data_IF_807518159300
#
_entry.id   IF_807518159300
#
_cell.length_a   1.000
_cell.length_b   1.000
_cell.length_c   1.000
_cell.angle_alpha   90.00
_cell.angle_beta   90.00
_cell.angle_gamma   90.00
#
_symmetry.space_group_name_H-M   'P 1'
#
loop_
_entity.id
_entity.type
_entity.pdbx_description
1 polymer ?
#
# COMPACT_ATOMS: atom_id res chain seq x y z
N UNK A 1 -39.62 -2.98 -12.68
CA UNK A 1 -39.57 -4.49 -13.01
C UNK A 1 -38.46 -4.60 -11.88
N UNK A 2 -38.39 -5.24 -10.91
CA UNK A 2 -38.88 -6.64 -10.54
C UNK A 2 -37.55 -7.47 -11.10
N UNK A 3 -37.02 -8.36 -9.75
CA UNK A 3 -37.22 -9.18 -9.01
C UNK A 3 -35.47 -9.62 -8.39
N UNK A 4 -35.62 -10.04 -7.28
CA UNK A 4 -35.45 -10.85 -6.15
C UNK A 4 -33.92 -11.15 -6.10
N UNK A 5 -33.44 -10.11 -5.11
CA UNK A 5 -32.39 -11.08 -4.12
C UNK A 5 -32.90 -11.35 -2.60
N UNK A 6 -33.92 -11.87 -2.81
CA UNK A 6 -34.05 -12.21 -1.25
C UNK A 6 -33.44 -13.72 -1.37
N UNK A 7 -32.39 -14.22 -0.82
CA UNK A 7 -32.14 -15.04 0.10
C UNK A 7 -31.51 -15.70 1.40
N UNK A 8 -32.16 -16.22 2.18
CA UNK A 8 -31.49 -16.63 3.09
C UNK A 8 -31.23 -15.74 4.40
N UNK A 9 -32.40 -15.21 4.89
CA UNK A 9 -32.33 -15.02 6.48
C UNK A 9 -32.77 -16.44 7.34
N UNK A 10 -32.55 -17.34 7.16
CA UNK A 10 -33.45 -18.30 7.08
C UNK A 10 -32.21 -19.61 7.84
N UNK A 11 -32.45 -20.19 8.71
CA UNK A 11 -31.89 -21.24 9.24
C UNK A 11 -30.66 -21.10 10.12
N UNK A 12 -30.11 -19.98 11.29
CA UNK A 12 -29.59 -20.51 12.69
C UNK A 12 -31.17 -20.49 13.67
N UNK A 13 -32.07 -21.08 13.65
CA UNK A 13 -33.03 -21.49 14.68
C UNK A 13 -32.64 -23.26 14.09
N UNK A 14 -31.84 -23.98 14.61
CA UNK A 14 -32.10 -25.25 14.72
C UNK A 14 -32.07 -24.93 16.22
N UNK A 15 -32.95 -25.24 16.84
CA UNK A 15 -33.26 -25.86 18.14
C UNK A 15 -32.44 -27.19 18.14
N UNK A 16 -31.58 -27.51 18.59
CA UNK A 16 -30.90 -28.56 18.76
C UNK A 16 -31.87 -29.17 20.21
N UNK A 17 -33.07 -30.21 19.56
CA UNK A 17 -33.82 -30.77 20.39
C UNK A 17 -33.03 -32.08 21.30
N UNK A 18 -32.30 -31.20 22.34
CA UNK A 18 -31.70 -31.87 23.47
C UNK A 18 -32.65 -33.49 23.96
N UNK A 19 -32.76 -34.19 23.24
CA UNK A 19 -33.54 -35.36 23.85
C UNK A 19 -32.85 -35.86 25.20
N UNK A 20 -33.76 -35.43 25.98
CA UNK A 20 -33.44 -35.69 27.68
C UNK A 20 -33.79 -37.56 27.57
N UNK A 21 -34.27 -38.24 27.05
CA UNK A 21 -34.56 -39.55 27.06
C UNK A 21 -33.30 -40.72 27.38
N UNK A 22 -31.77 -40.34 27.33
CA UNK A 22 -30.76 -40.60 26.68
C UNK A 22 -29.98 -40.91 28.42
N UNK A 23 -30.71 -40.14 29.55
CA UNK A 23 -30.26 -40.47 30.88
C UNK A 23 -31.14 -41.43 31.17
N UNK A 24 -30.25 -42.64 31.27
CA UNK A 24 -30.41 -43.98 31.95
C UNK A 24 -29.87 -43.85 33.08
N UNK A 25 -30.97 -43.94 34.20
CA UNK A 25 -30.46 -44.11 35.58
C UNK A 25 -30.43 -45.63 36.17
N UNK A 26 -28.79 -46.02 35.38
CA UNK A 26 -28.00 -47.45 35.98
C UNK A 26 -28.37 -46.95 38.03
N UNK A 27 -29.67 -48.13 38.32
CA UNK A 27 -29.44 -48.02 39.86
C UNK A 27 -28.52 -49.35 40.16
N UNK A 28 -27.43 -48.93 40.67
CA UNK A 28 -26.27 -50.03 41.20
C UNK A 28 -27.04 -50.42 42.47
N UNK A 29 -27.45 -51.12 43.06
CA UNK A 29 -27.50 -52.14 43.49
C UNK A 29 -26.78 -52.46 45.57
N UNK A 30 -25.61 -51.76 44.88
CA UNK A 30 -24.61 -51.74 45.93
C UNK A 30 -24.01 -50.11 46.43
N UNK A 31 -25.46 -49.78 46.31
CA UNK A 31 -25.01 -47.97 47.18
C UNK A 31 -26.17 -47.52 47.75
N UNK A 32 -26.28 -48.07 49.35
CA UNK A 32 -26.92 -47.58 50.23
C UNK A 32 -25.94 -46.24 50.65
N UNK A 33 -27.04 -45.26 50.86
CA UNK A 33 -26.69 -43.71 51.24
C UNK A 33 -26.65 -42.79 50.65
N UNK A 34 -26.58 -42.81 48.99
CA UNK A 34 -26.23 -41.69 48.33
C UNK A 34 -27.66 -40.78 48.55
N UNK A 35 -27.92 -39.92 49.12
CA UNK A 35 -29.26 -39.20 49.00
C UNK A 35 -29.57 -38.66 47.38
N UNK A 36 -30.90 -38.26 47.27
CA UNK A 36 -31.10 -37.42 46.22
C UNK A 36 -30.13 -36.51 46.17
N UNK A 37 -30.34 -35.70 47.04
CA UNK A 37 -29.38 -34.49 47.34
C UNK A 37 -28.21 -34.29 46.92
N UNK A 38 -26.90 -35.24 47.16
CA UNK A 38 -25.70 -35.57 46.72
C UNK A 38 -25.54 -36.14 44.92
N UNK A 39 -26.67 -35.89 44.40
CA UNK A 39 -27.17 -36.60 43.05
C UNK A 39 -26.94 -34.82 42.25
N UNK A 40 -27.93 -34.54 42.84
CA UNK A 40 -28.58 -33.12 42.72
C UNK A 40 -26.92 -31.70 42.85
N UNK A 41 -26.11 -32.04 43.57
CA UNK A 41 -25.05 -31.17 43.98
C UNK A 41 -24.01 -31.74 42.55
N UNK A 42 -23.97 -32.79 42.45
CA UNK A 42 -22.93 -33.28 41.54
C UNK A 42 -23.34 -32.79 40.14
N UNK A 43 -25.05 -32.81 39.40
CA UNK A 43 -25.26 -32.33 38.56
C UNK A 43 -24.97 -30.89 38.80
N UNK A 44 -25.11 -30.36 39.61
CA UNK A 44 -24.97 -28.51 40.04
C UNK A 44 -23.23 -28.18 39.74
N UNK A 45 -22.37 -28.96 39.70
CA UNK A 45 -21.03 -28.85 39.45
C UNK A 45 -20.63 -29.03 38.11
N UNK A 46 -21.33 -30.09 37.74
CA UNK A 46 -21.34 -30.51 35.95
C UNK A 46 -21.90 -29.09 35.46
N UNK A 47 -23.10 -28.49 35.92
CA UNK A 47 -23.38 -27.64 34.94
C UNK A 47 -22.41 -26.55 35.31
N UNK A 48 -21.87 -26.27 36.32
CA UNK A 48 -21.36 -25.15 36.34
C UNK A 48 -20.06 -25.21 35.60
N UNK A 49 -19.26 -26.17 35.61
CA UNK A 49 -17.98 -26.14 35.17
C UNK A 49 -18.31 -26.50 33.42
N UNK A 50 -19.27 -26.94 32.90
CA UNK A 50 -19.92 -26.72 31.20
C UNK A 50 -20.06 -25.30 30.90
N UNK A 51 -20.73 -24.52 32.22
CA UNK A 51 -21.07 -23.17 31.81
C UNK A 51 -19.87 -22.49 31.49
N UNK A 52 -18.83 -22.24 32.59
CA UNK A 52 -17.40 -22.00 32.86
C UNK A 52 -16.88 -22.40 30.78
N UNK A 53 -16.80 -23.46 30.87
CA UNK A 53 -16.22 -23.94 29.84
C UNK A 53 -16.38 -23.71 28.37
N UNK A 54 -18.15 -23.34 28.21
CA UNK A 54 -18.78 -22.61 27.77
C UNK A 54 -18.31 -21.42 26.72
N UNK A 55 -18.60 -20.81 28.30
CA UNK A 55 -17.80 -19.08 27.95
C UNK A 55 -16.57 -18.76 27.84
N UNK A 56 -14.79 -19.51 28.23
CA UNK A 56 -14.34 -19.83 27.83
C UNK A 56 -14.07 -19.56 26.59
N UNK A 57 -14.74 -20.97 25.48
CA UNK A 57 -14.77 -21.04 24.03
C UNK A 57 -15.39 -20.45 23.63
N UNK A 58 -16.13 -19.49 24.27
CA UNK A 58 -17.19 -18.29 23.45
C UNK A 58 -15.87 -16.96 23.43
N UNK A 59 -15.61 -16.70 24.35
CA UNK A 59 -14.75 -15.45 24.35
C UNK A 59 -13.31 -15.60 23.52
N UNK A 60 -12.98 -17.00 23.52
CA UNK A 60 -11.72 -17.69 22.85
C UNK A 60 -12.41 -17.20 21.38
N UNK A 61 -13.16 -17.73 20.68
CA UNK A 61 -13.60 -17.92 19.84
C UNK A 61 -14.22 -16.80 19.31
N UNK A 62 -14.58 -15.34 20.04
CA UNK A 62 -15.05 -14.30 19.75
C UNK A 62 -13.49 -13.15 19.60
N UNK A 63 -12.51 -13.65 20.65
CA UNK A 63 -10.97 -13.16 20.39
C UNK A 63 -10.41 -13.92 19.28
N UNK A 64 -10.32 -14.86 18.73
CA UNK A 64 -9.45 -15.66 17.60
C UNK A 64 -10.35 -14.99 16.11
N UNK A 65 -11.55 -14.64 16.06
CA UNK A 65 -12.45 -14.32 15.01
C UNK A 65 -12.18 -13.11 15.29
N UNK A 66 -11.93 -12.14 16.08
CA UNK A 66 -11.05 -10.58 15.85
C UNK A 66 -10.25 -10.55 15.00
N UNK A 67 -9.28 -11.18 15.60
CA UNK A 67 -7.72 -11.54 15.18
C UNK A 67 -7.77 -11.75 13.52
N UNK A 68 -8.71 -12.75 13.97
CA UNK A 68 -8.53 -12.81 12.05
C UNK A 68 -9.02 -12.21 11.15
N UNK A 69 -9.93 -11.20 11.38
CA UNK A 69 -10.62 -9.82 10.54
C UNK A 69 -9.58 -9.43 10.56
N UNK A 70 -8.90 -8.72 11.60
CA UNK A 70 -7.69 -7.62 11.78
C UNK A 70 -7.09 -8.30 11.16
N UNK A 71 -6.40 -9.17 10.98
CA UNK A 71 -5.07 -10.08 10.33
C UNK A 71 -5.58 -10.39 8.24
N UNK A 72 -7.01 -10.44 8.17
CA UNK A 72 -7.36 -10.47 6.75
C UNK A 72 -7.18 -8.76 6.41
N UNK A 73 -7.67 -8.19 7.17
CA UNK A 73 -7.33 -6.69 6.26
C UNK A 73 -5.99 -6.28 6.37
N UNK A 74 -5.32 -6.24 7.01
CA UNK A 74 -3.63 -6.04 7.07
C UNK A 74 -3.30 -6.92 5.95
N UNK A 75 -2.86 -8.06 5.50
CA UNK A 75 -3.32 -9.18 4.48
C UNK A 75 -3.51 -8.36 3.29
N UNK A 76 -4.64 -7.73 3.13
CA UNK A 76 -5.30 -7.22 2.13
C UNK A 76 -4.60 -5.91 1.22
N UNK A 77 -3.94 -5.19 2.96
CA UNK A 77 -3.43 -3.59 2.70
C UNK A 77 -1.64 -4.24 2.34
N UNK A 78 -1.34 -4.84 2.50
CA UNK A 78 0.03 -5.68 2.92
C UNK A 78 0.18 -6.18 0.67
N UNK A 79 -0.86 -6.81 0.59
CA UNK A 79 -0.61 -7.34 -0.84
C UNK A 79 -1.48 -6.09 -1.89
N UNK A 80 -1.81 -5.38 -1.73
CA UNK A 80 -2.12 -3.81 -2.53
C UNK A 80 -0.54 -3.20 -2.26
N UNK A 81 0.17 -2.96 -1.31
CA UNK A 81 1.69 -2.21 -1.06
C UNK A 81 2.53 -3.27 -1.56
N UNK A 82 2.47 -4.30 -2.12
CA UNK A 82 3.50 -5.23 -2.67
C UNK A 82 3.32 -4.96 -4.33
N UNK A 83 1.93 -5.21 -4.50
CA UNK A 83 1.72 -4.42 -6.03
C UNK A 83 2.38 -3.50 -6.58
N UNK A 84 2.27 -1.86 -5.82
CA UNK A 84 2.45 -1.20 -5.72
C UNK A 84 4.59 -1.05 -5.76
N UNK A 85 4.69 -1.89 -4.91
CA UNK A 85 5.84 -1.65 -4.83
C UNK A 85 6.82 -2.59 -6.17
N UNK A 86 6.11 -3.43 -6.06
CA UNK A 86 6.32 -4.34 -7.67
C UNK A 86 6.46 -3.34 -9.01
N UNK A 87 5.39 -2.55 -9.04
CA UNK A 87 5.59 -1.61 -10.13
C UNK A 87 5.91 -0.75 -10.17
N UNK A 88 6.84 0.14 -8.61
CA UNK A 88 7.82 1.66 -8.39
C UNK A 88 8.95 0.56 -8.79
N UNK A 89 9.63 -0.45 -9.08
CA UNK A 89 11.12 -1.55 -8.53
C UNK A 89 10.83 -1.44 -10.84
N UNK A 90 9.79 -1.45 -11.28
CA UNK A 90 9.61 -2.16 -12.72
C UNK A 90 9.47 -0.16 -13.57
N UNK A 91 9.43 0.09 -13.14
CA UNK A 91 8.82 1.99 -13.16
C UNK A 91 10.49 2.38 -13.02
N UNK A 92 10.85 2.59 -12.38
CA UNK A 92 12.77 2.71 -12.09
C UNK A 92 13.24 2.38 -13.32
N UNK A 93 13.41 0.93 -13.60
CA UNK A 93 14.29 0.41 -14.64
C UNK A 93 14.04 0.65 -15.63
N UNK A 94 12.25 1.44 -16.03
CA UNK A 94 12.34 1.75 -17.41
C UNK A 94 12.34 3.50 -17.78
N UNK A 95 12.84 3.82 -16.15
CA UNK A 95 12.98 5.52 -16.23
C UNK A 95 14.39 5.71 -16.68
N UNK A 96 15.24 4.57 -16.86
CA UNK A 96 16.44 4.39 -17.48
C UNK A 96 16.55 4.42 -19.11
N UNK A 97 15.16 3.65 -19.33
CA UNK A 97 15.37 4.00 -20.95
C UNK A 97 15.05 5.38 -21.21
N UNK A 98 13.84 6.04 -20.49
CA UNK A 98 13.62 7.24 -20.56
C UNK A 98 14.76 8.14 -20.90
N UNK A 99 15.88 8.00 -19.72
CA UNK A 99 16.73 8.94 -19.81
C UNK A 99 17.89 8.91 -21.80
N UNK A 100 17.46 7.73 -21.98
CA UNK A 100 18.41 7.11 -23.08
C UNK A 100 17.54 8.01 -24.17
N UNK A 101 16.55 8.14 -24.56
CA UNK A 101 15.55 9.15 -24.88
C UNK A 101 15.79 10.78 -25.22
N UNK A 102 15.74 10.92 -23.81
CA UNK A 102 16.19 12.47 -23.10
C UNK A 102 17.72 12.77 -23.88
N UNK A 103 19.03 11.58 -23.37
CA UNK A 103 20.10 11.94 -24.05
C UNK A 103 20.27 12.24 -25.65
N UNK A 104 19.34 10.92 -26.27
CA UNK A 104 19.76 11.08 -27.71
C UNK A 104 18.62 12.46 -28.38
N UNK A 105 17.76 12.83 -27.43
CA UNK A 105 17.20 14.24 -28.24
C UNK A 105 17.94 15.16 -27.42
N UNK A 106 18.71 15.22 -26.84
CA UNK A 106 19.64 16.49 -26.06
C UNK A 106 20.93 16.67 -26.97
N UNK A 107 20.97 16.18 -28.12
CA UNK A 107 22.13 16.44 -29.07
C UNK A 107 21.10 17.14 -30.19
N UNK A 108 20.41 18.63 -29.90
CA UNK A 108 19.86 18.90 -31.87
C UNK A 108 20.76 18.69 -32.70
N UNK A 109 21.59 18.84 -32.77
CA UNK A 109 22.64 18.76 -34.42
C UNK A 109 22.75 17.73 -34.74
N UNK A 110 23.41 16.79 -33.89
CA UNK A 110 22.91 15.30 -34.81
C UNK A 110 21.54 14.71 -34.91
N UNK A 111 20.44 15.19 -33.35
CA UNK A 111 19.23 14.29 -34.12
C UNK A 111 18.10 15.37 -35.37
N UNK A 112 18.55 16.69 -35.73
CA UNK A 112 18.28 17.12 -36.86
C UNK A 112 18.65 16.58 -38.06
N UNK A 113 19.93 15.74 -37.75
CA UNK A 113 20.07 15.38 -39.49
C UNK A 113 19.82 14.26 -39.55
N UNK A 114 18.96 13.75 -38.51
CA UNK A 114 18.54 12.25 -39.09
C UNK A 114 17.02 12.71 -39.88
N UNK A 115 16.65 11.53 -40.71
CA UNK A 115 15.10 11.54 -41.45
C UNK A 115 14.23 12.07 -40.66
N UNK A 116 13.38 13.15 -41.42
CA UNK A 116 12.19 13.73 -40.49
C UNK A 116 11.22 12.89 -40.34
N UNK A 117 10.75 12.13 -41.01
CA UNK A 117 9.65 11.05 -40.99
C UNK A 117 9.94 10.22 -39.69
N UNK A 118 11.40 9.65 -39.72
CA UNK A 118 11.73 8.65 -38.56
C UNK A 118 11.89 9.36 -37.38
N UNK A 119 12.38 10.40 -37.36
CA UNK A 119 12.17 11.25 -36.34
C UNK A 119 11.11 11.44 -35.33
N UNK A 120 9.92 12.09 -36.15
CA UNK A 120 8.70 11.85 -35.76
C UNK A 120 8.44 10.36 -35.32
N UNK A 121 8.52 9.26 -35.88
CA UNK A 121 7.90 8.13 -35.38
C UNK A 121 8.85 7.86 -34.01
N UNK A 122 10.03 8.25 -33.88
CA UNK A 122 10.69 8.20 -32.44
C UNK A 122 10.05 8.73 -31.48
N UNK A 123 10.08 9.95 -31.69
CA UNK A 123 9.09 10.92 -30.90
C UNK A 123 7.61 10.60 -30.47
N UNK A 124 6.98 9.83 -31.83
CA UNK A 124 5.75 9.41 -31.16
C UNK A 124 5.87 8.48 -29.60
N UNK A 125 6.92 7.44 -30.11
CA UNK A 125 6.82 5.83 -29.61
C UNK A 125 7.24 6.60 -27.81
N UNK A 126 8.17 7.62 -27.83
CA UNK A 126 8.67 8.61 -26.57
C UNK A 126 7.29 8.64 -25.93
N UNK A 127 6.24 9.53 -26.69
CA UNK A 127 5.41 10.36 -25.80
C UNK A 127 4.52 9.61 -25.71
N UNK A 128 4.09 8.27 -26.60
CA UNK A 128 3.01 6.92 -26.18
C UNK A 128 3.73 6.14 -25.04
N UNK A 129 5.14 6.21 -24.63
CA UNK A 129 5.41 5.43 -23.25
C UNK A 129 5.40 6.12 -22.14
N UNK A 130 5.80 7.38 -22.32
CA UNK A 130 5.21 8.34 -21.20
C UNK A 130 3.86 8.58 -20.45
N UNK A 131 2.80 8.56 -21.80
CA UNK A 131 1.49 8.36 -21.46
C UNK A 131 1.16 7.20 -21.04
N UNK A 132 1.24 6.18 -21.53
CA UNK A 132 1.37 4.83 -20.72
C UNK A 132 1.69 4.86 -19.08
N UNK A 133 2.97 5.14 -18.77
CA UNK A 133 3.76 5.70 -17.50
C UNK A 133 2.63 6.41 -16.72
N UNK A 134 2.55 7.68 -17.50
CA UNK A 134 1.13 8.46 -16.65
C UNK A 134 0.04 7.93 -16.31
N UNK A 135 -0.34 7.27 -17.06
CA UNK A 135 -1.96 6.64 -16.53
C UNK A 135 -1.42 5.72 -15.49
N UNK A 136 -0.41 5.14 -15.41
CA UNK A 136 -0.16 4.29 -14.21
C UNK A 136 0.20 4.86 -13.06
N UNK A 137 0.32 6.35 -13.08
CA UNK A 137 0.12 6.95 -12.19
C UNK A 137 1.87 7.55 -11.92
N UNK A 138 2.48 7.60 -12.59
CA UNK A 138 4.06 8.49 -12.72
C UNK A 138 3.56 9.73 -13.00
N UNK A 139 4.40 10.54 -12.72
CA UNK A 139 4.20 12.35 -12.93
C UNK A 139 5.89 12.77 -12.86
N UNK A 140 5.96 13.39 -14.54
CA UNK A 140 7.50 13.81 -14.17
C UNK A 140 7.25 15.39 -13.90
N UNK A 141 8.17 15.73 -13.42
CA UNK A 141 8.25 17.23 -12.69
C UNK A 141 9.89 18.09 -13.00
N UNK A 142 9.85 18.80 -14.05
CA UNK A 142 10.93 19.80 -14.15
C UNK A 142 10.55 21.33 -13.19
N UNK A 143 11.70 21.33 -12.79
CA UNK A 143 11.33 22.36 -11.47
C UNK A 143 12.33 23.75 -11.31
N UNK A 144 12.66 23.37 -12.79
CA UNK A 144 13.37 25.37 -13.48
C UNK A 144 12.60 26.47 -13.08
N UNK A 145 13.54 27.10 -12.48
CA UNK A 145 13.51 28.68 -11.83
C UNK A 145 12.47 28.31 -10.32
N UNK A 146 12.32 27.12 -10.24
CA UNK A 146 11.56 26.89 -8.22
C UNK A 146 12.67 26.68 -7.51
N UNK A 147 12.02 27.33 -6.07
CA UNK A 147 12.65 26.79 -4.92
C UNK A 147 13.59 25.88 -4.94
N UNK A 148 14.61 25.45 -4.20
CA UNK A 148 15.17 24.19 -4.19
C UNK A 148 14.71 23.29 -2.81
N UNK A 149 14.12 22.16 -3.15
CA UNK A 149 13.13 21.15 -2.07
C UNK A 149 14.53 19.98 -2.12
N UNK A 150 15.23 19.79 -0.70
CA UNK A 150 16.09 18.56 -0.45
C UNK A 150 14.73 17.31 -0.77
N UNK A 151 13.81 17.12 -0.66
CA UNK A 151 12.68 16.07 -0.76
C UNK A 151 12.74 16.11 -2.22
N UNK A 152 12.22 16.40 -3.15
CA UNK A 152 12.11 16.91 -4.77
C UNK A 152 13.21 16.68 -5.39
N UNK A 153 14.30 17.34 -4.61
CA UNK A 153 15.75 17.91 -5.99
C UNK A 153 17.01 17.12 -5.37
N UNK A 154 17.97 16.74 -6.04
CA UNK A 154 19.39 16.31 -6.02
C UNK A 154 20.45 17.34 -6.35
N UNK A 155 20.53 18.42 -5.53
CA UNK A 155 21.86 18.98 -6.01
C UNK A 155 22.76 18.62 -6.63
N UNK A 156 23.29 18.62 -7.59
CA UNK A 156 24.83 18.32 -8.47
C UNK A 156 25.77 19.17 -8.25
N UNK A 157 25.49 20.02 -8.65
CA UNK A 157 26.64 21.62 -8.64
C UNK A 157 25.83 22.90 -8.41
N UNK A 158 26.76 23.09 -7.70
CA UNK A 158 26.22 25.54 -7.13
C UNK A 158 26.95 26.22 -8.46
N UNK A 159 26.26 27.18 -8.66
CA UNK A 159 26.27 28.03 -10.00
C UNK A 159 26.13 29.52 -9.10
N UNK A 160 27.26 30.35 -9.34
CA UNK A 160 27.07 31.73 -8.50
C UNK A 160 26.96 32.33 -9.07
N UNK A 161 25.46 33.11 -8.59
CA UNK A 161 24.15 33.74 -9.36
C UNK A 161 24.63 35.22 -8.72
N UNK A 162 24.46 36.19 -9.68
CA UNK A 162 24.57 37.54 -9.38
C UNK A 162 23.41 38.56 -9.18
N UNK A 163 22.25 37.69 -9.23
CA UNK A 163 20.87 38.25 -8.42
C UNK A 163 20.75 37.83 -7.50
N UNK A 164 20.06 38.38 -6.24
CA UNK A 164 19.90 37.94 -5.02
C UNK A 164 18.26 37.07 -4.94
N UNK A 165 17.66 37.12 -5.94
CA UNK A 165 16.60 36.45 -6.83
C UNK A 165 16.79 34.91 -6.77
N UNK A 166 18.25 34.51 -7.15
CA UNK A 166 18.08 33.23 -7.75
C UNK A 166 18.91 32.44 -7.11
N UNK A 167 19.26 33.04 -5.76
CA UNK A 167 19.46 32.43 -4.44
C UNK A 167 18.82 31.33 -4.00
N UNK A 168 19.37 30.44 -3.80
CA UNK A 168 18.76 28.89 -3.80
C UNK A 168 17.43 28.70 -4.30
N UNK A 169 17.22 28.89 -5.64
CA UNK A 169 16.54 28.34 -7.16
C UNK A 169 17.13 27.20 -7.42
N UNK A 170 16.68 26.67 -8.69
CA UNK A 170 17.20 25.58 -9.40
C UNK A 170 17.55 26.52 -10.74
N UNK A 171 18.45 26.13 -11.14
CA UNK A 171 19.28 27.42 -12.10
C UNK A 171 18.90 26.68 -13.57
N UNK A 172 19.40 25.15 -13.45
CA UNK A 172 19.54 24.37 -14.44
C UNK A 172 19.14 23.05 -13.79
N UNK A 173 18.49 22.26 -14.64
CA UNK A 173 17.92 20.72 -14.90
C UNK A 173 18.39 19.85 -15.19
N UNK A 174 19.84 19.30 -15.17
CA UNK A 174 20.54 18.14 -16.05
C UNK A 174 19.57 16.93 -15.92
N UNK A 175 18.61 16.70 -15.02
CA UNK A 175 17.99 15.53 -15.18
C UNK A 175 16.04 15.45 -14.34
N UNK A 176 15.17 15.43 -15.47
CA UNK A 176 13.82 15.32 -14.67
C UNK A 176 13.75 14.83 -13.42
N UNK A 177 12.59 14.75 -12.45
CA UNK A 177 12.40 14.64 -11.32
C UNK A 177 11.00 13.34 -11.81
N UNK A 178 10.57 12.35 -10.92
CA UNK A 178 9.42 11.64 -10.93
C UNK A 178 8.87 11.00 -9.51
N UNK A 179 7.91 11.38 -10.19
CA UNK A 179 6.66 10.77 -8.67
C UNK A 179 5.55 9.87 -8.98
N UNK A 180 5.55 8.81 -8.41
CA UNK A 180 4.65 7.83 -8.56
C UNK A 180 3.84 7.62 -7.36
N UNK A 181 2.15 7.92 -7.28
CA UNK A 181 1.48 7.64 -6.65
C UNK A 181 1.94 8.34 -5.06
N UNK A 182 1.96 9.87 -5.68
CA UNK A 182 2.32 10.64 -4.88
C UNK A 182 3.82 10.46 -4.17
N UNK A 183 4.58 9.39 -3.81
CA UNK A 183 5.73 9.48 -3.92
C UNK A 183 7.06 9.92 -4.63
N UNK A 184 8.03 10.80 -4.19
CA UNK A 184 8.71 11.09 -5.09
C UNK A 184 9.65 9.83 -5.24
N UNK A 185 9.42 9.24 -6.34
CA UNK A 185 10.77 7.83 -6.48
C UNK A 185 12.31 7.93 -7.19
N UNK A 186 12.23 9.12 -8.26
CA UNK A 186 13.29 9.91 -8.51
C UNK A 186 13.63 11.40 -8.15
N UNK A 187 14.43 11.80 -7.40
CA UNK A 187 14.48 13.87 -7.31
C UNK A 187 14.71 13.95 -9.02
N UNK A 188 15.13 14.94 -9.12
CA UNK A 188 15.75 16.08 -10.08
C UNK A 188 16.68 16.45 -9.53
N UNK A 189 17.75 16.25 -10.67
CA UNK A 189 18.93 16.43 -10.47
C UNK A 189 18.97 17.99 -11.24
N UNK A 190 19.61 18.96 -10.30
CA UNK A 190 19.36 20.08 -10.74
C UNK A 190 21.01 20.54 -10.14
N UNK A 191 21.29 22.05 -11.16
CA UNK A 191 22.27 22.79 -10.09
C UNK A 191 21.38 24.28 -9.61
N UNK A 192 21.51 24.76 -8.58
CA UNK A 192 21.11 25.50 -7.50
C UNK A 192 22.20 26.60 -7.49
N UNK A 193 21.25 27.38 -7.47
CA UNK A 193 21.98 29.36 -7.51
C UNK A 193 22.16 29.89 -6.27
N UNK A 194 23.39 30.11 -5.65
CA UNK A 194 24.15 30.60 -4.67
C UNK A 194 24.70 31.96 -5.17
N UNK A 195 23.74 32.87 -4.34
CA UNK A 195 24.31 34.23 -4.53
C UNK A 195 25.89 34.25 -3.62
N UNK A 196 26.08 35.00 -4.95
CA UNK A 196 28.18 35.56 -4.31
C UNK A 196 27.99 36.66 -4.65
N UNK A 197 27.80 37.57 -3.33
CA UNK A 197 28.79 38.59 -3.26
C UNK A 197 30.04 39.07 -3.85
N UNK A 198 30.26 39.77 -5.07
CA UNK A 198 32.20 40.03 -5.36
C UNK A 198 32.73 40.28 -4.43
N UNK A 199 33.32 39.91 -3.44
CA UNK A 199 34.14 39.83 -2.64
C UNK A 199 35.64 40.25 -3.65
N UNK A 200 35.58 41.57 -3.89
CA UNK A 200 36.67 42.21 -4.53
C UNK A 200 37.40 42.69 -3.26
N UNK A 201 38.23 41.60 -2.86
CA UNK A 201 39.11 42.06 -1.84
C UNK A 201 40.31 42.87 -2.25
N UNK A 202 40.32 43.90 -2.18
CA UNK A 202 41.61 45.21 -2.37
C UNK A 202 43.41 44.78 -3.09
#
# INVERSE_FOLDING_TARGET
>A
MEKKQKTDKKNIDKEAEINYDDIVFEKNEDVADITSVDIIKKFREKLKKCIEEKQEYLDGWQRIKADFINNKKKEEESRALLVLFAKEGLILDLLTTIDNFDMAFANKNVWESVDKNWRIGIEHIYSQLLGILENHGLKQFNPLEEEFDPIRHDSVETIAVIKKDDDNKVIDVMGKGYIFNDKVIRAAKVKVGKYEQNKKED
#
